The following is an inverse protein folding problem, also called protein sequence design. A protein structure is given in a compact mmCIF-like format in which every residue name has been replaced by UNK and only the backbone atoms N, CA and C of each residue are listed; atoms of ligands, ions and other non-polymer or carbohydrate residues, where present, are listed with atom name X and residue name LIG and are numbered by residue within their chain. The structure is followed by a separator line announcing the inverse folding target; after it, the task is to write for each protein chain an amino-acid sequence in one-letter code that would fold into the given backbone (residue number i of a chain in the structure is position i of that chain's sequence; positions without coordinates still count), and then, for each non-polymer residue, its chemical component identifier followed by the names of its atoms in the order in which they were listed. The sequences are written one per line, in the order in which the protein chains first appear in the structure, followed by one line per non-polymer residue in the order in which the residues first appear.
data_IF_439139359910
#
_entry.id   IF_439139359910
#
_cell.length_a   1.000
_cell.length_b   1.000
_cell.length_c   1.000
_cell.angle_alpha   90.00
_cell.angle_beta   90.00
_cell.angle_gamma   90.00
#
_symmetry.space_group_name_H-M   'P 1'
#
loop_
_entity.id
_entity.type
_entity.pdbx_description
1 polymer ?
#
# COMPACT_ATOMS: atom_id res chain seq x y z
N UNK A 1 2.71 -17.85 5.46
CA UNK A 1 2.11 -16.47 5.44
C UNK A 1 3.72 -15.35 4.97
N UNK A 2 3.66 -14.71 4.04
CA UNK A 2 4.94 -13.99 3.60
C UNK A 2 4.79 -12.61 4.00
N UNK A 3 3.84 -12.01 4.02
CA UNK A 3 3.43 -10.51 4.13
C UNK A 3 2.46 -10.77 5.53
N UNK A 4 3.08 -10.11 6.81
CA UNK A 4 1.70 -10.26 7.57
C UNK A 4 2.11 -8.56 8.25
N UNK A 5 1.84 -7.62 8.11
CA UNK A 5 2.19 -6.09 7.62
C UNK A 5 0.44 -5.23 8.45
N UNK A 6 0.49 -4.42 9.51
CA UNK A 6 -0.70 -3.75 9.68
C UNK A 6 -0.44 -2.22 8.65
N UNK A 7 -1.60 -2.07 7.94
CA UNK A 7 -1.22 -0.80 7.48
C UNK A 7 -1.69 0.06 8.35
N UNK A 8 -1.23 1.43 9.06
CA UNK A 8 -0.86 2.14 9.68
C UNK A 8 -1.25 4.10 9.18
N UNK A 9 -2.04 4.88 10.10
CA UNK A 9 -2.03 6.14 9.31
C UNK A 9 -0.30 6.72 9.04
N UNK A 10 -0.16 7.79 8.03
CA UNK A 10 1.21 7.81 7.90
C UNK A 10 1.65 7.37 6.69
N UNK A 11 1.70 5.83 6.12
CA UNK A 11 1.95 4.85 5.67
C UNK A 11 2.16 5.54 4.61
N UNK A 12 3.38 5.91 3.80
CA UNK A 12 3.75 5.87 2.72
C UNK A 12 3.80 4.89 1.46
N UNK A 13 2.86 4.77 0.57
CA UNK A 13 2.34 3.78 0.05
C UNK A 13 3.12 4.85 -1.66
N UNK A 14 3.80 3.64 -2.62
CA UNK A 14 4.59 4.13 -3.50
C UNK A 14 4.06 3.70 -4.82
N UNK A 15 3.31 3.65 -5.91
CA UNK A 15 3.23 2.93 -6.93
C UNK A 15 4.81 3.21 -8.05
N UNK A 16 5.75 2.40 -7.51
CA UNK A 16 6.87 2.69 -8.15
C UNK A 16 7.01 2.45 -10.05
N UNK A 17 6.29 1.31 -9.70
CA UNK A 17 5.88 0.97 -11.49
C UNK A 17 4.51 1.14 -11.57
N UNK A 18 3.72 1.01 -13.15
CA UNK A 18 2.63 0.53 -13.29
C UNK A 18 2.25 -0.50 -12.59
N UNK A 19 3.17 -1.63 -12.53
CA UNK A 19 2.42 -3.18 -11.57
C UNK A 19 3.69 -3.49 -10.81
N UNK A 20 4.99 -2.44 -10.26
CA UNK A 20 5.27 -2.39 -8.87
C UNK A 20 4.83 -1.60 -7.86
N UNK A 21 4.49 -1.93 -6.74
CA UNK A 21 4.14 -1.40 -5.90
C UNK A 21 5.07 -1.45 -4.30
N UNK A 22 5.41 -0.20 -3.22
CA UNK A 22 6.29 -0.53 -2.08
C UNK A 22 5.69 0.36 -0.93
N UNK A 23 6.28 -0.20 -0.06
CA UNK A 23 6.11 1.24 0.98
C UNK A 23 6.85 0.15 2.00
N UNK A 24 7.08 1.24 3.25
CA UNK A 24 7.99 0.60 4.27
C UNK A 24 7.78 0.81 5.65
N UNK A 25 8.57 0.35 6.57
CA UNK A 25 8.68 0.53 7.82
C UNK A 25 9.92 1.08 8.29
N UNK A 26 10.53 1.10 9.72
CA UNK A 26 11.65 1.41 10.24
C UNK A 26 12.73 0.36 9.50
N UNK A 27 12.52 -0.81 9.56
CA UNK A 27 12.96 -2.39 9.71
C UNK A 27 13.57 -2.85 8.10
N UNK A 28 12.32 -2.59 7.03
CA UNK A 28 12.29 -3.26 5.79
C UNK A 28 11.60 -2.40 5.05
N UNK A 29 11.43 -2.95 3.57
CA UNK A 29 10.81 -2.67 2.86
C UNK A 29 9.86 -3.91 2.17
N UNK A 30 8.71 -3.24 1.94
CA UNK A 30 7.94 -4.73 1.09
C UNK A 30 7.56 -4.16 -0.22
N UNK A 31 7.58 -4.82 -1.32
CA UNK A 31 6.96 -4.77 -2.52
C UNK A 31 6.17 -6.11 -3.03
N UNK A 32 5.15 -5.29 -3.93
CA UNK A 32 4.32 -6.22 -3.99
C UNK A 32 4.15 -6.20 -6.15
N UNK A 33 4.65 -7.46 -6.75
CA UNK A 33 4.42 -7.20 -8.22
C UNK A 33 3.23 -7.20 -8.32
N UNK A 34 2.39 -6.69 -9.65
CA UNK A 34 1.21 -7.30 -9.85
C UNK A 34 1.24 -8.24 -11.50
N UNK A 35 0.56 -9.11 -11.53
CA UNK A 35 -0.15 -9.57 -13.19
C UNK A 35 -0.02 -8.71 -13.89
N UNK A 36 -1.05 -7.45 -13.69
CA UNK A 36 -1.33 -6.57 -14.64
C UNK A 36 -1.29 -5.27 -14.35
N UNK A 37 -1.90 -3.91 -14.83
CA UNK A 37 -1.88 -2.80 -14.49
C UNK A 37 -3.48 -2.54 -13.80
N UNK A 38 -3.99 -3.30 -14.48
CA UNK A 38 -5.62 -3.58 -13.93
C UNK A 38 -5.43 -3.86 -12.01
N UNK A 39 -4.71 -5.35 -11.68
CA UNK A 39 -4.62 -5.77 -10.55
C UNK A 39 -4.37 -4.85 -9.70
N UNK A 40 -3.08 -4.26 -10.21
CA UNK A 40 -2.22 -3.00 -9.71
C UNK A 40 -3.12 -1.55 -9.18
N UNK A 41 -3.83 -1.45 -9.82
CA UNK A 41 -5.10 -0.19 -9.79
C UNK A 41 -6.18 -0.67 -8.87
N UNK A 42 -6.97 -1.63 -9.26
CA UNK A 42 -7.64 -2.28 -7.46
C UNK A 42 -6.98 -2.02 -6.05
N UNK A 43 -5.78 -2.85 -6.65
CA UNK A 43 -4.80 -2.69 -5.11
C UNK A 43 -4.68 -1.59 -4.32
N UNK A 44 -4.39 -0.30 -5.79
CA UNK A 44 -3.87 0.78 -5.21
C UNK A 44 -4.94 1.93 -4.37
N UNK A 45 -6.09 1.47 -5.61
CA UNK A 45 -7.72 2.21 -4.90
C UNK A 45 -8.31 1.93 -3.49
N UNK A 46 -7.57 0.47 -2.96
CA UNK A 46 -8.33 -0.07 -1.88
C UNK A 46 -7.27 0.28 -0.87
N UNK A 47 -5.74 0.47 -1.44
CA UNK A 47 -4.85 0.83 -0.14
C UNK A 47 -5.09 2.52 0.18
N UNK A 48 -5.49 3.12 -0.76
CA UNK A 48 -5.30 4.52 -0.90
C UNK A 48 -6.94 5.10 -0.05
N UNK A 49 -7.73 4.24 -0.10
CA UNK A 49 -8.84 4.21 0.62
C UNK A 49 -8.76 3.69 1.87
N UNK A 50 -8.11 3.29 2.43
CA UNK A 50 -7.89 2.34 3.82
C UNK A 50 -6.88 3.52 4.60
N UNK A 51 -6.27 3.98 3.82
CA UNK A 51 -5.31 5.49 4.23
C UNK A 51 -5.97 6.81 4.75
N UNK A 52 -6.86 6.70 3.50
CA UNK A 52 -7.92 8.29 3.87
C UNK A 52 -8.57 8.02 5.31
N UNK A 53 -9.57 6.39 5.10
CA UNK A 53 -10.02 6.51 6.27
C UNK A 53 -9.36 6.71 7.59
N UNK A 54 -8.25 5.76 7.68
CA UNK A 54 -7.63 6.32 8.95
C UNK A 54 -6.96 7.74 9.05
N UNK A 55 -6.34 8.47 8.15
CA UNK A 55 -6.28 9.86 8.24
C UNK A 55 -7.46 10.54 9.14
N UNK A 56 -8.17 10.38 8.56
CA UNK A 56 -9.47 10.83 8.76
C UNK A 56 -10.49 10.89 10.10
N UNK A 57 -9.65 9.60 11.07
CA UNK A 57 -10.28 9.26 12.35
C UNK A 57 -9.90 10.03 13.91
N UNK A 58 -9.07 11.11 13.24
CA UNK A 58 -8.72 11.84 14.55
C UNK A 58 -9.23 13.02 13.86
N UNK A 59 -10.43 13.33 13.15
CA UNK A 59 -11.10 15.06 12.99
C UNK A 59 -12.19 15.08 14.01
#
# INVERSE_FOLDING_TARGET
VVINYSIVKGLKYNQATPTFHQWRDARQVYGLNFASKEEATTFSTAMLFALNVLSSQDA
#
